data_IF_188066551171
#
_entry.id   IF_188066551171
#
_cell.length_a   1.000
_cell.length_b   1.000
_cell.length_c   1.000
_cell.angle_alpha   90.00
_cell.angle_beta   90.00
_cell.angle_gamma   90.00
#
_symmetry.space_group_name_H-M   'P 1'
#
loop_
_entity.id
_entity.type
_entity.pdbx_description
1 polymer ?
#
# COMPACT_ATOMS: atom_id res chain seq x y z
N UNK A 1 -14.64 -6.00 18.31
CA UNK A 1 -14.66 -5.14 17.13
C UNK A 1 -14.61 -3.63 17.57
N UNK A 2 -13.48 -2.97 17.40
CA UNK A 2 -12.93 -1.44 18.36
C UNK A 2 -14.07 -0.90 16.59
N UNK A 3 -15.25 -0.04 16.98
CA UNK A 3 -16.02 0.78 16.40
C UNK A 3 -14.97 2.36 16.37
N UNK A 4 -14.75 2.99 15.53
CA UNK A 4 -13.91 4.04 15.20
C UNK A 4 -14.94 5.18 16.11
N UNK A 5 -14.79 5.59 17.53
CA UNK A 5 -15.58 6.53 17.85
C UNK A 5 -15.98 7.68 17.60
N UNK A 6 -15.67 7.89 16.00
CA UNK A 6 -16.50 9.22 15.20
C UNK A 6 -17.17 8.81 14.10
N UNK A 7 -17.23 7.72 13.96
CA UNK A 7 -18.74 7.10 13.32
C UNK A 7 -19.62 7.21 14.10
N UNK A 8 -20.56 8.80 14.34
CA UNK A 8 -21.85 8.23 15.35
C UNK A 8 -23.00 7.45 15.30
N UNK A 9 -23.20 6.72 13.76
CA UNK A 9 -23.88 5.38 13.24
C UNK A 9 -23.31 4.74 12.69
N UNK A 10 -22.47 3.61 13.57
CA UNK A 10 -22.12 2.42 13.07
C UNK A 10 -22.77 1.25 12.07
N UNK A 11 -24.30 1.46 12.22
CA UNK A 11 -24.87 0.49 12.28
C UNK A 11 -25.70 1.11 10.43
N UNK A 12 -25.45 2.19 10.30
CA UNK A 12 -25.26 2.58 9.24
C UNK A 12 -24.42 2.66 7.79
N UNK A 13 -22.88 2.58 8.63
CA UNK A 13 -21.77 2.47 7.89
C UNK A 13 -22.05 1.95 7.17
N UNK A 14 -21.51 1.76 5.65
CA UNK A 14 -21.23 0.87 4.21
C UNK A 14 -19.85 1.12 3.94
N UNK A 15 -19.28 0.46 3.85
CA UNK A 15 -17.96 0.64 2.69
C UNK A 15 -18.40 0.73 1.86
N UNK A 16 -17.78 1.96 1.02
CA UNK A 16 -17.85 2.11 -0.49
C UNK A 16 -17.54 0.58 -1.30
N UNK A 17 -18.61 0.30 -2.57
CA UNK A 17 -17.96 -0.84 -2.92
C UNK A 17 -18.64 -0.64 -4.81
N UNK A 18 -18.04 -1.15 -5.43
CA UNK A 18 -18.45 -0.86 -7.07
C UNK A 18 -19.46 -2.26 -7.06
N UNK A 19 -20.73 -2.29 -7.14
CA UNK A 19 -21.65 -3.55 -7.51
C UNK A 19 -21.53 -3.83 -9.12
N UNK A 20 -20.45 -4.40 -9.73
CA UNK A 20 -20.58 -5.12 -10.61
C UNK A 20 -21.36 -6.36 -11.89
N UNK A 21 -22.51 -6.31 -10.77
CA UNK A 21 -23.17 -7.46 -11.17
C UNK A 21 -24.18 -6.29 -12.21
N UNK A 22 -24.59 -5.01 -11.79
CA UNK A 22 -25.65 -3.88 -12.72
C UNK A 22 -24.81 -3.42 -13.47
N UNK A 23 -23.13 -3.56 -13.88
CA UNK A 23 -21.94 -2.76 -14.89
C UNK A 23 -21.56 -3.79 -15.49
N UNK A 24 -22.09 -4.06 -16.65
CA UNK A 24 -21.85 -4.58 -17.93
C UNK A 24 -20.31 -4.53 -18.38
N UNK A 25 -19.86 -2.91 -18.50
CA UNK A 25 -19.00 -2.75 -19.42
C UNK A 25 -18.05 -2.78 -18.42
N UNK A 26 -18.10 -2.64 -16.64
CA UNK A 26 -17.09 -2.32 -16.19
C UNK A 26 -16.62 -3.74 -15.83
N UNK A 27 -17.69 -4.94 -15.42
CA UNK A 27 -17.52 -6.18 -15.21
C UNK A 27 -16.58 -6.87 -16.54
N UNK A 28 -16.65 -6.76 -17.67
CA UNK A 28 -15.84 -6.99 -18.98
C UNK A 28 -14.42 -6.69 -18.72
N UNK A 29 -14.24 -4.62 -18.21
CA UNK A 29 -12.86 -4.61 -18.01
C UNK A 29 -12.31 -5.24 -17.04
N UNK A 30 -12.91 -5.31 -15.81
CA UNK A 30 -12.24 -6.11 -14.68
C UNK A 30 -11.64 -7.14 -14.98
N UNK A 31 -12.39 -8.42 -15.46
CA UNK A 31 -12.38 -9.71 -15.87
C UNK A 31 -11.13 -9.83 -16.76
N UNK A 32 -11.31 -8.98 -17.79
CA UNK A 32 -10.09 -8.76 -18.27
C UNK A 32 -8.42 -8.47 -17.94
N UNK A 33 -8.70 -7.78 -16.91
CA UNK A 33 -7.81 -7.25 -16.17
C UNK A 33 -7.21 -7.95 -15.23
N UNK A 34 -7.95 -8.42 -14.49
CA UNK A 34 -7.39 -9.53 -13.59
C UNK A 34 -7.18 -11.22 -14.57
N UNK A 35 -7.73 -11.78 -15.65
CA UNK A 35 -6.98 -12.68 -16.99
C UNK A 35 -5.48 -11.71 -17.20
N UNK A 36 -5.43 -10.92 -17.47
CA UNK A 36 -4.29 -10.56 -18.07
C UNK A 36 -3.44 -10.65 -16.80
N UNK A 37 -3.42 -10.10 -15.86
CA UNK A 37 -2.64 -9.90 -14.59
C UNK A 37 -1.89 -11.40 -13.89
N UNK A 38 -2.74 -12.51 -14.27
CA UNK A 38 -2.46 -13.78 -14.11
C UNK A 38 -1.12 -14.10 -14.46
N UNK A 39 -0.59 -13.55 -15.93
CA UNK A 39 0.80 -14.13 -15.97
C UNK A 39 1.73 -13.19 -15.78
N UNK A 40 1.20 -12.14 -15.34
CA UNK A 40 2.54 -11.18 -14.00
C UNK A 40 2.61 -11.45 -12.91
N UNK A 41 1.74 -12.16 -12.50
CA UNK A 41 1.27 -12.63 -11.20
C UNK A 41 2.30 -14.19 -11.19
N UNK A 42 1.63 -14.92 -11.79
CA UNK A 42 2.58 -15.74 -11.70
C UNK A 42 4.29 -16.04 -11.75
N UNK A 43 4.71 -15.31 -12.73
CA UNK A 43 5.48 -14.81 -12.89
C UNK A 43 6.75 -14.66 -11.24
N UNK A 44 6.04 -13.70 -10.91
CA UNK A 44 6.56 -13.12 -9.59
C UNK A 44 6.52 -14.48 -8.72
N UNK A 45 5.40 -15.35 -8.98
CA UNK A 45 5.51 -16.19 -8.09
C UNK A 45 6.69 -17.45 -7.88
N UNK A 46 6.85 -17.41 -9.34
CA UNK A 46 7.81 -18.59 -9.77
C UNK A 46 9.50 -17.69 -9.34
N UNK A 47 9.54 -16.22 -9.14
CA UNK A 47 10.69 -15.85 -8.70
C UNK A 47 10.52 -15.33 -6.45
N UNK A 48 9.01 -16.04 -6.60
CA UNK A 48 9.23 -15.69 -4.67
C UNK A 48 10.10 -16.47 -3.80
N UNK A 49 10.19 -16.04 -3.15
CA UNK A 49 11.10 -16.89 -1.46
C UNK A 49 10.67 -18.23 -1.22
N UNK A 50 9.58 -18.62 -1.83
CA UNK A 50 9.47 -20.14 -1.94
C UNK A 50 8.73 -20.37 -3.04
N UNK A 51 9.35 -20.34 -4.35
CA UNK A 51 8.26 -20.92 -5.39
C UNK A 51 7.39 -22.05 -5.86
N UNK A 52 6.13 -21.83 -6.16
CA UNK A 52 5.19 -23.15 -6.27
C UNK A 52 5.80 -23.94 -7.72
N UNK A 53 5.57 -25.27 -7.16
CA UNK A 53 5.82 -26.10 -8.67
C UNK A 53 5.31 -25.54 -9.63
N UNK A 54 6.03 -25.63 -10.86
CA UNK A 54 5.08 -25.56 -12.19
C UNK A 54 3.63 -25.95 -11.95
N UNK A 55 3.21 -27.39 -12.06
CA UNK A 55 2.09 -27.60 -11.86
C UNK A 55 0.95 -27.03 -10.55
N UNK A 56 1.65 -26.61 -9.28
CA UNK A 56 0.76 -26.06 -9.08
C UNK A 56 0.27 -24.64 -9.53
N UNK A 57 1.42 -23.77 -10.48
CA UNK A 57 0.74 -22.79 -11.32
C UNK A 57 0.31 -23.13 -11.96
N UNK A 58 -0.20 -24.13 -12.74
CA UNK A 58 -0.66 -24.65 -13.70
C UNK A 58 -2.50 -24.51 -13.76
N UNK A 59 -2.42 -25.27 -12.56
CA UNK A 59 -3.45 -25.81 -11.51
C UNK A 59 -4.13 -23.91 -11.09
N UNK A 60 -3.46 -23.64 -10.64
CA UNK A 60 -4.01 -21.94 -10.22
C UNK A 60 -4.56 -21.07 -11.95
N UNK A 61 -3.63 -21.46 -12.51
CA UNK A 61 -3.96 -20.52 -13.25
C UNK A 61 -5.45 -21.13 -14.36
N UNK A 62 -5.77 -22.24 -14.62
CA UNK A 62 -6.55 -23.07 -15.02
C UNK A 62 -8.15 -22.55 -14.11
N UNK A 63 -7.65 -22.90 -12.68
CA UNK A 63 -9.36 -22.50 -11.66
C UNK A 63 -9.79 -21.28 -12.15
N UNK A 64 -8.45 -20.26 -11.97
CA UNK A 64 -8.84 -18.81 -11.73
C UNK A 64 -9.63 -18.54 -13.12
N UNK A 65 -9.24 -18.93 -14.51
CA UNK A 65 -9.35 -18.22 -15.29
C UNK A 65 -10.91 -18.83 -15.64
N UNK A 66 -10.82 -19.97 -15.13
CA UNK A 66 -12.21 -21.04 -15.20
C UNK A 66 -12.91 -20.39 -14.45
N UNK A 67 -12.86 -19.37 -12.94
CA UNK A 67 -13.69 -18.69 -12.30
C UNK A 67 -13.98 -17.35 -13.29
N UNK A 68 -13.48 -16.86 -13.44
CA UNK A 68 -13.50 -15.39 -14.37
C UNK A 68 -14.78 -15.79 -15.93
N UNK A 69 -14.50 -16.54 -16.32
CA UNK A 69 -14.99 -17.13 -17.17
C UNK A 69 -16.26 -17.03 -17.03
N UNK A 70 -16.83 -18.22 -15.75
CA UNK A 70 -18.20 -18.34 -14.95
C UNK A 70 -18.34 -17.29 -14.42
N UNK A 71 -18.03 -16.39 -13.74
CA UNK A 71 -18.34 -15.24 -13.43
C UNK A 71 -18.83 -13.77 -14.93
N UNK A 72 -18.22 -13.98 -16.08
CA UNK A 72 -18.42 -13.45 -16.96
C UNK A 72 -19.96 -13.99 -17.75
N UNK A 73 -19.93 -15.27 -17.35
CA UNK A 73 -21.71 -15.72 -18.11
C UNK A 73 -22.52 -15.68 -17.23
N UNK A 74 -22.26 -16.17 -15.69
CA UNK A 74 -23.28 -16.46 -14.77
C UNK A 74 -23.14 -15.08 -13.52
N UNK A 75 -22.41 -14.35 -13.99
CA UNK A 75 -22.40 -13.04 -12.58
C UNK A 75 -23.39 -13.15 -11.56
N UNK A 76 -24.57 -13.31 -12.00
CA UNK A 76 -25.68 -13.41 -10.83
C UNK A 76 -25.40 -14.53 -9.59
N UNK A 77 -24.69 -15.09 -9.90
CA UNK A 77 -24.32 -16.60 -9.04
C UNK A 77 -23.49 -15.59 -8.13
N UNK A 78 -22.42 -15.14 -8.56
CA UNK A 78 -21.76 -14.05 -7.72
C UNK A 78 -22.37 -12.69 -6.60
N UNK A 79 -23.47 -12.62 -6.85
CA UNK A 79 -24.28 -11.33 -6.38
C UNK A 79 -23.83 -11.43 -4.65
N UNK A 80 -23.37 -10.09 -3.89
CA UNK A 80 -23.09 -8.46 -4.83
C UNK A 80 -21.73 -9.22 -5.35
N UNK A 81 -21.33 -8.86 -6.97
CA UNK A 81 -20.17 -8.52 -6.94
C UNK A 81 -19.43 -7.71 -7.13
N UNK A 82 -17.86 -7.81 -6.79
CA UNK A 82 -17.17 -6.55 -6.55
C UNK A 82 -15.78 -6.74 -6.93
N UNK A 83 -15.09 -5.98 -6.87
CA UNK A 83 -13.58 -5.76 -7.11
C UNK A 83 -12.86 -6.70 -5.98
N UNK A 84 -13.22 -6.59 -4.98
CA UNK A 84 -12.94 -6.80 -3.56
C UNK A 84 -13.41 -8.17 -3.43
N UNK A 85 -14.17 -8.88 -3.85
CA UNK A 85 -14.44 -10.26 -3.76
C UNK A 85 -13.72 -10.96 -4.73
N UNK A 86 -13.73 -10.93 -6.32
CA UNK A 86 -13.03 -10.92 -7.09
C UNK A 86 -11.60 -10.96 -6.67
N UNK A 87 -10.80 -10.41 -6.03
CA UNK A 87 -9.62 -10.51 -5.07
C UNK A 87 -9.59 -11.48 -3.97
N UNK A 88 -10.76 -11.23 -3.31
CA UNK A 88 -10.78 -12.69 -2.45
C UNK A 88 -10.64 -14.08 -2.98
N UNK A 89 -11.32 -14.23 -4.14
CA UNK A 89 -11.59 -15.73 -4.67
C UNK A 89 -10.30 -15.78 -5.27
N UNK A 90 -9.12 -15.02 -5.75
CA UNK A 90 -7.94 -15.04 -6.06
C UNK A 90 -7.09 -15.06 -5.62
N UNK A 91 -6.88 -14.83 -4.24
CA UNK A 91 -6.38 -14.85 -3.10
C UNK A 91 -6.80 -16.73 -2.42
N UNK A 92 -8.06 -16.81 -2.83
CA UNK A 92 -8.12 -18.50 -2.18
C UNK A 92 -7.71 -19.22 -2.76
N UNK A 93 -7.99 -19.27 -3.91
CA UNK A 93 -7.60 -20.21 -5.33
C UNK A 93 -6.00 -20.55 -5.15
N UNK A 94 -5.28 -19.16 -4.82
CA UNK A 94 -4.13 -19.54 -5.06
C UNK A 94 -3.49 -20.38 -3.58
N UNK A 95 -3.78 -19.79 -2.52
CA UNK A 95 -3.69 -20.98 -1.18
C UNK A 95 -4.52 -22.15 -1.85
N UNK A 96 -5.26 -22.98 -2.33
CA UNK A 96 -5.91 -23.95 -2.29
C UNK A 96 -5.33 -24.52 -3.12
N UNK A 97 -3.91 -23.99 -3.77
CA UNK A 97 -3.06 -24.49 -5.15
C UNK A 97 -1.40 -23.98 -4.42
N UNK A 98 -1.39 -23.83 -2.82
CA UNK A 98 -0.25 -24.21 -2.50
C UNK A 98 0.34 -22.69 -2.72
N UNK A 99 0.30 -21.77 -3.35
CA UNK A 99 0.96 -20.59 -3.70
C UNK A 99 1.03 -19.41 -2.46
N UNK A 100 1.67 -19.15 -2.12
CA UNK A 100 1.56 -18.14 -1.27
C UNK A 100 2.00 -16.61 -1.63
N UNK A 101 2.74 -15.53 -0.93
CA UNK A 101 2.73 -14.12 -1.23
C UNK A 101 3.66 -14.41 -2.44
N UNK A 102 3.17 -14.55 -3.69
CA UNK A 102 4.15 -14.11 -5.61
C UNK A 102 4.96 -12.74 -5.02
N UNK A 103 4.62 -11.75 -4.40
CA UNK A 103 5.52 -10.89 -4.31
C UNK A 103 6.55 -10.42 -3.13
N UNK A 104 6.43 -11.68 -2.01
CA UNK A 104 7.05 -11.88 -0.82
C UNK A 104 8.56 -11.19 -1.17
N UNK A 105 9.54 -11.98 -2.40
CA UNK A 105 10.86 -11.60 -2.71
C UNK A 105 10.61 -9.71 -2.74
N UNK A 106 9.82 -9.91 -3.94
CA UNK A 106 9.85 -7.87 -4.35
C UNK A 106 9.92 -6.95 -2.81
N UNK A 107 9.04 -7.23 -1.98
CA UNK A 107 8.82 -6.71 -0.75
C UNK A 107 10.22 -6.86 0.37
N UNK A 108 10.55 -8.10 0.51
CA UNK A 108 11.59 -8.21 0.90
C UNK A 108 13.15 -7.51 0.57
N UNK A 109 12.89 -7.38 -0.81
CA UNK A 109 14.18 -6.17 -1.44
C UNK A 109 13.90 -5.05 -1.10
N UNK A 110 12.77 -4.52 -1.39
CA UNK A 110 12.14 -3.12 -1.39
C UNK A 110 12.53 -2.98 0.03
N UNK A 111 11.90 -3.44 0.77
CA UNK A 111 11.96 -3.38 2.11
C UNK A 111 13.79 -3.26 2.96
N UNK A 112 14.70 -4.14 1.85
CA UNK A 112 15.84 -3.95 2.65
C UNK A 112 16.43 -2.35 1.83
N UNK A 113 16.10 -2.69 0.70
CA UNK A 113 16.52 -1.40 0.30
C UNK A 113 16.21 0.14 0.89
N UNK A 114 14.76 -0.11 1.45
CA UNK A 114 14.45 1.34 1.85
C UNK A 114 15.05 1.35 3.08
N UNK A 115 15.27 0.01 4.12
CA UNK A 115 16.02 0.55 5.70
C UNK A 115 17.10 1.27 5.38
N UNK A 116 17.96 0.39 4.30
CA UNK A 116 19.53 1.14 4.23
C UNK A 116 19.22 3.00 3.77
N UNK A 117 18.60 3.61 2.72
CA UNK A 117 17.93 4.71 2.40
C UNK A 117 17.37 5.71 4.28
N UNK A 118 16.51 5.17 5.20
CA UNK A 118 15.89 5.32 6.15
C UNK A 118 17.34 6.25 7.08
N UNK A 119 18.47 6.01 7.02
CA UNK A 119 18.86 6.88 7.87
C UNK A 119 19.61 8.36 7.61
N UNK A 120 19.52 8.20 6.23
CA UNK A 120 19.63 9.62 5.40
C UNK A 120 18.69 10.47 5.21
N UNK A 121 17.29 9.90 5.77
CA UNK A 121 15.94 10.74 5.28
C UNK A 121 15.45 11.09 6.83
N UNK A 122 16.07 10.60 7.74
CA UNK A 122 16.22 10.83 9.61
C UNK A 122 17.14 11.77 9.56
N UNK A 123 18.66 11.80 9.10
CA UNK A 123 19.51 13.13 9.10
C UNK A 123 18.81 14.30 8.95
N UNK A 124 18.22 14.24 7.18
CA UNK A 124 17.46 15.27 6.71
C UNK A 124 16.42 16.02 7.44
N UNK A 125 15.66 15.34 8.14
CA UNK A 125 14.50 15.39 9.08
C UNK A 125 14.94 16.06 10.90
N UNK A 126 16.06 15.32 11.09
CA UNK A 126 16.69 15.75 12.18
C UNK A 126 17.53 17.54 12.06
N UNK A 127 18.03 17.90 10.71
CA UNK A 127 18.67 18.53 10.68
C UNK A 127 17.75 19.84 9.98
N UNK A 128 16.57 19.58 9.75
CA UNK A 128 15.36 20.64 10.11
C UNK A 128 14.62 21.54 10.75
N UNK A 129 14.05 22.78 10.22
CA UNK A 129 13.53 23.59 11.38
C UNK A 129 12.10 22.80 11.72
N UNK A 130 11.68 23.60 12.97
CA UNK A 130 10.70 22.85 13.18
C UNK A 130 9.32 23.15 12.30
N UNK A 131 9.31 24.56 11.56
CA UNK A 131 8.51 25.05 10.77
C UNK A 131 8.38 24.09 9.47
N UNK A 132 9.59 23.64 9.25
CA UNK A 132 9.73 22.95 8.02
C UNK A 132 9.33 21.15 8.11
N UNK A 133 9.32 20.93 9.10
CA UNK A 133 9.62 19.16 9.19
C UNK A 133 8.09 18.54 9.02
N UNK A 134 6.91 19.68 9.18
CA UNK A 134 5.82 18.88 8.99
C UNK A 134 5.60 18.43 7.59
N UNK A 135 6.23 19.76 6.78
CA UNK A 135 5.96 19.47 5.47
C UNK A 135 6.68 18.42 4.66
N UNK A 136 8.10 18.67 5.10
CA UNK A 136 9.28 17.18 4.81
C UNK A 136 8.78 15.98 5.20
N UNK A 137 7.79 16.04 6.33
CA UNK A 137 7.41 14.39 6.44
C UNK A 137 6.22 14.10 5.68
N UNK A 138 4.99 15.29 4.70
CA UNK A 138 3.72 14.84 4.06
C UNK A 138 4.76 14.83 2.90
N UNK A 139 5.60 15.37 2.24
CA UNK A 139 6.38 15.41 0.94
C UNK A 139 6.67 13.80 0.79
N UNK A 140 7.67 13.31 2.32
CA UNK A 140 7.72 11.96 2.55
C UNK A 140 6.98 10.89 2.11
N UNK A 141 5.77 11.25 2.91
CA UNK A 141 4.81 9.89 3.08
C UNK A 141 4.36 10.21 1.16
N UNK A 142 4.08 11.45 0.29
CA UNK A 142 3.66 11.52 -1.16
C UNK A 142 4.45 10.87 -1.94
N UNK A 143 5.44 10.97 -1.70
CA UNK A 143 7.18 10.83 -2.37
C UNK A 143 6.86 8.79 -2.03
N UNK A 144 6.77 8.22 -1.13
CA UNK A 144 6.81 7.09 -0.72
C UNK A 144 6.04 6.23 -2.26
N UNK A 145 5.45 6.84 -2.16
CA UNK A 145 4.41 6.17 -3.15
C UNK A 145 5.06 5.91 -4.51
N UNK A 146 5.80 7.44 -4.95
CA UNK A 146 7.09 7.10 -5.99
C UNK A 146 8.09 6.03 -6.07
N UNK A 147 8.36 5.54 -4.96
CA UNK A 147 9.86 4.89 -4.36
C UNK A 147 9.05 3.29 -5.01
N UNK A 148 7.81 3.20 -4.75
CA UNK A 148 7.10 1.65 -4.66
C UNK A 148 7.22 1.47 -6.38
N UNK A 149 7.07 2.90 -7.54
CA UNK A 149 7.14 2.39 -8.48
C UNK A 149 8.18 2.11 -9.34
N UNK A 150 9.51 2.50 -8.52
CA UNK A 150 10.69 2.55 -9.19
C UNK A 150 11.30 1.45 -8.20
N UNK A 151 11.29 0.72 -7.73
CA UNK A 151 12.59 -0.10 -6.79
C UNK A 151 13.66 -0.42 -7.85
N UNK A 152 13.47 -1.25 -8.99
CA UNK A 152 14.51 -1.40 -10.23
C UNK A 152 15.35 0.03 -9.85
N UNK A 153 14.46 0.84 -10.39
CA UNK A 153 15.36 2.56 -10.98
C UNK A 153 15.61 2.68 -9.94
N UNK A 154 15.15 2.48 -8.44
CA UNK A 154 15.74 3.31 -6.91
C UNK A 154 17.04 2.39 -6.83
N UNK A 155 17.52 0.88 -6.98
CA UNK A 155 17.87 0.42 -7.08
C UNK A 155 19.58 0.57 -7.82
N UNK A 156 18.68 0.67 -8.49
CA UNK A 156 19.91 1.25 -9.64
C UNK A 156 20.85 2.50 -9.35
N UNK A 157 19.90 3.64 -8.97
CA UNK A 157 20.72 4.98 -8.76
C UNK A 157 20.92 4.56 -7.09
N UNK A 158 20.70 3.50 -6.46
CA UNK A 158 21.77 3.74 -5.23
C UNK A 158 23.39 2.84 -5.76
N UNK A 159 23.36 2.51 -6.70
CA UNK A 159 24.22 1.59 -7.52
C UNK A 159 25.29 3.12 -7.88
N UNK A 160 24.52 4.06 -8.27
CA UNK A 160 25.56 4.93 -8.88
C UNK A 160 25.51 6.38 -8.23
N UNK A 161 25.63 6.09 -6.42
CA UNK A 161 25.83 7.57 -5.61
C UNK A 161 24.43 7.96 -5.03
N UNK A 162 23.60 6.96 -4.52
CA UNK A 162 22.58 7.17 -3.29
C UNK A 162 21.27 8.08 -3.79
N UNK A 163 19.68 8.01 -3.46
CA UNK A 163 19.22 8.47 -3.58
C UNK A 163 19.09 9.92 -3.27
N UNK A 164 19.35 10.47 -3.62
CA UNK A 164 19.00 11.72 -2.60
C UNK A 164 17.60 12.10 -2.30
N UNK A 165 17.60 12.46 -1.25
CA UNK A 165 15.80 12.80 -0.64
C UNK A 165 15.19 14.05 -0.59
N UNK A 166 16.38 15.01 -0.86
CA UNK A 166 15.93 15.98 -1.02
C UNK A 166 15.43 16.43 -2.58
N UNK A 167 16.15 15.65 -3.90
CA UNK A 167 15.93 15.87 -5.02
C UNK A 167 14.45 15.40 -5.42
N UNK A 168 14.31 13.91 -4.31
CA UNK A 168 13.19 13.19 -5.36
C UNK A 168 11.47 13.86 -4.39
N UNK A 169 11.89 14.82 -3.31
CA UNK A 169 10.96 15.85 -2.99
C UNK A 169 10.84 16.84 -3.64
N UNK A 170 11.71 17.32 -4.32
CA UNK A 170 11.67 18.15 -5.54
C UNK A 170 11.23 17.92 -6.23
N UNK A 171 10.70 16.82 -6.98
CA UNK A 171 10.09 16.25 -8.09
C UNK A 171 8.48 16.40 -7.87
N UNK A 172 8.05 16.34 -6.43
CA UNK A 172 6.61 16.55 -6.07
C UNK A 172 5.99 17.97 -6.37
N UNK A 173 5.08 17.94 -7.12
CA UNK A 173 4.07 19.35 -7.52
C UNK A 173 4.63 20.70 -5.97
N UNK A 174 4.50 21.53 -6.29
CA UNK A 174 4.44 22.90 -5.22
C UNK A 174 3.42 22.99 -5.08
N UNK A 175 3.25 23.67 -3.53
CA UNK A 175 2.12 23.85 -2.87
C UNK A 175 1.28 25.71 -3.92
N UNK A 176 0.60 25.64 -3.23
CA UNK A 176 -0.52 24.64 -2.72
C UNK A 176 -0.82 24.12 -3.59
N UNK A 177 -1.73 22.59 -2.69
CA UNK A 177 -2.02 21.54 -3.67
C UNK A 177 -3.34 21.83 -3.80
N UNK A 178 -4.46 20.61 -4.47
CA UNK A 178 -5.79 21.21 -4.69
C UNK A 178 -6.12 20.95 -3.02
N UNK A 179 -6.32 19.97 -2.33
CA UNK A 179 -6.57 20.35 -0.96
C UNK A 179 -5.37 20.12 -0.34
N UNK A 180 -4.88 21.70 0.38
CA UNK A 180 -3.55 21.58 1.18
C UNK A 180 -3.69 22.62 2.74
N UNK A 181 -3.86 21.53 3.88
CA UNK A 181 -4.12 21.52 4.70
C UNK A 181 -2.64 21.52 5.72
N UNK A 182 -1.66 21.34 4.99
CA UNK A 182 -0.18 21.15 6.09
C UNK A 182 0.35 22.40 6.93
N UNK A 183 0.14 23.23 6.66
CA UNK A 183 -0.09 24.39 7.26
C UNK A 183 -1.11 24.68 8.72
N UNK A 184 -1.84 23.93 8.76
CA UNK A 184 -3.29 23.80 10.09
C UNK A 184 -2.68 23.10 10.39
N UNK A 185 -2.38 21.57 10.28
CA UNK A 185 -1.58 20.78 10.49
C UNK A 185 -0.10 20.83 11.13
N UNK A 186 0.56 21.69 10.81
CA UNK A 186 1.92 22.02 11.32
C UNK A 186 1.57 22.60 12.68
N UNK A 187 0.72 23.65 12.80
CA UNK A 187 0.22 24.43 13.77
C UNK A 187 -0.23 23.70 14.62
N UNK A 188 -1.41 22.29 14.65
CA UNK A 188 -1.90 21.44 15.00
C UNK A 188 -0.43 20.72 16.41
N UNK A 189 0.77 20.05 15.38
CA UNK A 189 1.29 19.30 15.78
C UNK A 189 2.88 20.23 16.35
N UNK A 190 2.48 21.31 16.71
CA UNK A 190 3.83 22.08 17.13
C UNK A 190 3.96 21.99 18.80
N UNK A 191 5.13 21.73 19.23
CA UNK A 191 5.38 21.57 20.19
C UNK A 191 4.65 23.00 21.31
N UNK A 192 3.93 22.18 22.32
CA UNK A 192 3.17 22.98 23.02
C UNK A 192 1.24 22.85 22.45
N UNK A 193 1.25 22.42 21.05
CA UNK A 193 -0.22 22.83 20.75
C UNK A 193 -0.40 21.45 20.55
N UNK A 194 0.00 20.12 20.67
CA UNK A 194 -0.46 19.08 20.74
C UNK A 194 -1.44 18.65 21.50
N UNK A 195 -2.88 18.57 20.81
CA UNK A 195 -4.09 17.86 21.42
C UNK A 195 -4.15 16.43 21.50
N UNK A 196 -4.01 15.96 20.68
CA UNK A 196 -3.69 14.13 20.55
C UNK A 196 -2.99 13.63 21.25
N UNK A 197 -3.88 12.34 22.24
CA UNK A 197 -3.17 11.39 22.77
C UNK A 197 -2.05 10.08 22.33
N UNK A 198 -3.09 10.03 21.18
CA UNK A 198 -2.76 8.55 20.42
C UNK A 198 -3.13 8.58 19.37
N UNK A 199 -2.23 7.85 18.02
CA UNK A 199 -2.58 8.08 16.54
C UNK A 199 -2.65 7.18 16.03
N UNK A 200 -3.67 6.60 15.10
CA UNK A 200 -2.92 5.44 14.51
C UNK A 200 -2.86 5.37 12.70
N UNK A 201 -1.89 4.64 12.52
CA UNK A 201 -1.21 5.33 11.05
C UNK A 201 -1.76 3.51 10.39
N UNK A 202 -2.32 3.61 9.05
CA UNK A 202 -2.91 2.44 8.46
C UNK A 202 -1.70 2.36 7.35
N UNK A 203 -0.84 1.58 6.92
CA UNK A 203 0.17 1.19 6.50
C UNK A 203 -0.87 -0.11 5.53
N UNK A 204 -1.01 0.59 3.83
CA UNK A 204 -1.39 -0.16 2.56
C UNK A 204 -0.51 -1.23 1.86
N UNK A 205 0.85 -0.67 2.61
CA UNK A 205 1.90 -1.42 1.27
C UNK A 205 3.09 -1.97 2.34
N UNK A 206 4.11 -2.77 1.91
CA UNK A 206 5.21 -2.88 2.45
C UNK A 206 6.44 -1.71 1.28
N UNK A 207 7.80 -1.59 1.39
CA UNK A 207 8.41 -1.20 0.98
C UNK A 207 8.99 0.29 1.34
N UNK A 208 8.97 1.14 -0.01
CA UNK A 208 9.64 2.38 0.28
C UNK A 208 8.36 3.23 1.00
N UNK A 209 7.56 3.17 0.58
CA UNK A 209 5.88 4.08 1.35
C UNK A 209 6.05 3.75 2.84
N UNK A 210 5.89 2.74 3.10
CA UNK A 210 5.89 2.38 4.95
C UNK A 210 7.06 2.95 5.39
N UNK A 211 8.69 2.77 4.91
CA UNK A 211 9.74 2.62 5.31
C UNK A 211 10.59 4.23 5.31
N UNK A 212 10.12 4.96 4.42
CA UNK A 212 10.80 6.30 4.36
C UNK A 212 9.30 7.40 4.06
N UNK A 213 8.37 6.70 4.16
CA UNK A 213 7.15 7.95 4.34
C UNK A 213 7.08 7.38 5.56
N UNK A 214 6.10 6.58 5.79
CA UNK A 214 5.54 6.30 6.92
C UNK A 214 5.96 6.39 8.39
N UNK A 215 7.48 5.65 8.84
CA UNK A 215 8.30 5.59 9.72
C UNK A 215 8.38 6.55 9.77
N UNK A 216 9.58 7.94 9.20
CA UNK A 216 9.68 9.29 9.78
C UNK A 216 8.45 9.68 10.25
N UNK A 217 7.18 9.91 9.65
CA UNK A 217 6.18 10.51 10.31
C UNK A 217 5.88 9.85 11.70
N UNK A 218 6.05 8.96 12.10
CA UNK A 218 5.42 8.03 13.16
C UNK A 218 6.33 8.50 14.40
N UNK A 219 8.04 8.55 14.01
CA UNK A 219 9.09 8.72 14.85
C UNK A 219 8.59 10.12 15.19
N UNK A 220 8.19 10.84 14.09
CA UNK A 220 8.00 12.52 14.78
C UNK A 220 6.59 12.42 15.33
N UNK A 221 5.93 12.21 15.30
CA UNK A 221 4.69 11.93 16.52
C UNK A 221 4.76 11.46 17.70
N UNK A 222 5.92 10.78 17.38
CA UNK A 222 5.96 9.64 19.00
C UNK A 222 7.26 10.40 20.16
N UNK A 223 7.96 11.52 19.04
CA UNK A 223 8.46 13.10 19.81
C UNK A 223 7.72 13.66 20.27
N UNK A 224 6.44 13.78 19.69
CA UNK A 224 5.82 14.82 20.01
C UNK A 224 5.18 14.04 21.32
N UNK A 225 5.06 13.28 21.94
CA UNK A 225 4.49 12.17 23.04
C UNK A 225 3.36 11.90 22.58
N UNK A 226 2.94 11.70 21.54
CA UNK A 226 1.82 10.56 20.88
C UNK A 226 2.11 9.31 21.73
N UNK A 227 1.03 8.61 21.53
CA UNK A 227 1.40 6.84 21.40
C UNK A 227 0.90 6.68 19.85
N UNK A 228 1.72 5.87 19.63
CA UNK A 228 1.15 5.54 17.52
C UNK A 228 0.77 3.88 17.80
N UNK A 229 -0.06 3.76 17.20
CA UNK A 229 -0.21 2.32 16.57
C UNK A 229 -0.03 2.28 14.72
N UNK A 230 0.67 1.24 14.25
CA UNK A 230 0.78 1.14 13.35
C UNK A 230 -0.16 0.05 12.62
N UNK A 231 -1.40 -0.05 11.96
CA UNK A 231 -1.93 -1.15 11.32
C UNK A 231 -1.60 -1.42 10.00
N UNK A 232 -1.55 -2.53 9.84
CA UNK A 232 -0.89 -2.91 8.22
C UNK A 232 -1.88 -4.14 8.09
N UNK A 233 -1.98 -4.72 6.79
CA UNK A 233 -2.80 -5.89 6.03
C UNK A 233 -1.88 -7.01 6.89
N UNK A 234 -2.97 -7.74 7.40
CA UNK A 234 -2.02 -9.05 8.36
C UNK A 234 -1.94 -10.10 7.61
N UNK A 235 -0.93 -10.73 7.12
CA UNK A 235 -0.89 -11.97 6.46
C UNK A 235 -1.61 -12.84 6.89
N UNK A 236 -3.25 -13.20 6.18
CA UNK A 236 -3.74 -14.72 6.53
C UNK A 236 -2.87 -15.91 6.71
N UNK A 237 -1.77 -15.68 7.61
CA UNK A 237 -1.14 -17.16 8.09
C UNK A 237 -2.77 -18.38 8.10
N UNK A 238 -2.73 -19.20 7.13
CA UNK A 238 -3.64 -20.55 7.15
C UNK A 238 -2.78 -21.15 7.91
#
# INVERSE_FOLDING_TARGET
MAIFCKIQDGSHYRASDWDLGDDAPAREAWIDIFANHTTALLKHAAESLSPPSVDQMAFYRSAYLELLDDVRKNHAKYAPLSIYKLCVQRADIMRQHGIGDPYDRVKADENSAAVKLLPSILNVLDESDDGEIVELLIRGILAGNKFDLGAQATMDQHASGGIDFRATLNELPDRPWFKDDVAAMADRLAPGHVRYKKAIFFVDNAGGDAILGGVPFVRYLLSQGLRCGVCGQQRTSG
#
